data_IF_225454318632
#
_entry.id   IF_225454318632
#
_cell.length_a   1.000
_cell.length_b   1.000
_cell.length_c   1.000
_cell.angle_alpha   90.00
_cell.angle_beta   90.00
_cell.angle_gamma   90.00
#
_symmetry.space_group_name_H-M   'P 1'
#
loop_
_entity.id
_entity.type
_entity.pdbx_description
1 polymer ?
#
# COMPACT_ATOMS: atom_id res chain seq x y z
N UNK A 1 6.96 10.36 -10.50
CA UNK A 1 7.62 9.27 -11.26
C UNK A 1 6.69 8.90 -12.18
N UNK A 2 7.18 7.77 -13.55
CA UNK A 2 6.21 7.00 -14.40
C UNK A 2 5.85 6.00 -14.38
N UNK A 3 5.99 5.21 -13.32
CA UNK A 3 5.51 4.12 -13.07
C UNK A 3 3.91 3.43 -12.69
N UNK A 4 3.36 2.49 -13.08
CA UNK A 4 1.81 2.15 -12.85
C UNK A 4 2.31 0.54 -12.45
N UNK A 5 1.17 0.40 -11.59
CA UNK A 5 1.15 -0.97 -10.54
C UNK A 5 -0.51 -1.66 -11.51
N UNK A 6 -0.28 -2.54 -11.96
CA UNK A 6 -1.14 -3.69 -12.39
C UNK A 6 -1.50 -4.37 -11.10
N UNK A 7 -2.83 -4.13 -10.72
CA UNK A 7 -3.16 -5.42 -9.32
C UNK A 7 -3.79 -6.21 -10.02
N UNK A 8 -3.20 -7.97 -9.64
CA UNK A 8 -4.35 -9.42 -10.00
C UNK A 8 -4.44 -9.40 -8.71
N UNK A 9 -5.47 -10.09 -8.69
CA UNK A 9 -5.81 -11.14 -7.48
C UNK A 9 -4.63 -11.65 -6.65
N UNK A 10 -3.65 -11.95 -6.87
CA UNK A 10 -2.45 -12.73 -6.01
C UNK A 10 -1.25 -12.26 -6.87
N UNK A 11 -1.69 -10.91 -7.62
CA UNK A 11 0.02 -10.79 -8.22
C UNK A 11 -0.31 -9.10 -8.36
N UNK A 12 1.38 -8.15 -8.46
CA UNK A 12 1.29 -7.15 -9.03
C UNK A 12 2.40 -7.01 -10.13
N UNK A 13 1.87 -6.23 -10.79
CA UNK A 13 2.90 -5.97 -11.99
C UNK A 13 3.16 -4.78 -11.78
N UNK A 14 4.56 -4.21 -12.32
CA UNK A 14 5.03 -2.78 -11.96
C UNK A 14 5.08 -2.82 -13.38
N UNK A 15 4.92 -2.11 -14.25
CA UNK A 15 4.94 -1.35 -15.28
C UNK A 15 5.38 -0.05 -15.78
N UNK A 16 6.14 0.64 -16.51
CA UNK A 16 6.71 2.08 -16.80
C UNK A 16 5.52 2.29 -17.89
N UNK A 17 4.83 3.55 -17.67
CA UNK A 17 4.00 4.55 -18.71
C UNK A 17 3.78 4.31 -19.91
N UNK A 18 5.29 3.34 -20.45
CA UNK A 18 5.45 2.44 -21.76
C UNK A 18 4.45 1.24 -21.76
N UNK A 19 4.13 0.71 -20.55
CA UNK A 19 3.98 -0.80 -20.21
C UNK A 19 4.88 -1.94 -20.42
N UNK A 20 5.94 -1.12 -20.78
CA UNK A 20 7.31 -2.06 -20.22
C UNK A 20 7.42 -2.28 -19.21
N UNK A 21 7.10 -4.26 -18.62
CA UNK A 21 7.47 -4.61 -17.43
C UNK A 21 8.74 -4.61 -17.26
N UNK A 22 9.02 -4.00 -15.56
CA UNK A 22 10.05 -3.99 -14.23
C UNK A 22 9.61 -5.44 -13.74
N UNK A 23 8.68 -6.02 -12.57
CA UNK A 23 8.57 -6.78 -12.26
C UNK A 23 7.39 -7.28 -11.58
N UNK A 24 7.22 -8.48 -11.62
CA UNK A 24 6.21 -9.11 -11.15
C UNK A 24 5.96 -9.67 -9.83
N UNK A 25 5.64 -9.15 -8.57
CA UNK A 25 5.55 -9.97 -7.26
C UNK A 25 4.36 -10.65 -6.91
N UNK A 26 4.52 -11.86 -6.58
CA UNK A 26 3.45 -12.70 -6.14
C UNK A 26 3.10 -12.64 -4.78
N UNK A 27 1.91 -12.94 -4.73
CA UNK A 27 1.56 -12.74 -2.65
C UNK A 27 0.43 -13.91 -2.59
N UNK A 28 0.85 -14.96 -1.87
CA UNK A 28 -0.07 -15.87 -1.42
C UNK A 28 -1.65 -15.28 -0.65
N UNK A 29 -1.59 -13.86 -0.52
CA UNK A 29 -2.79 -13.63 0.35
C UNK A 29 -3.83 -12.44 -0.72
N UNK A 30 -4.56 -12.20 -0.83
CA UNK A 30 -5.11 -11.49 -2.04
C UNK A 30 -4.58 -10.29 -1.63
N UNK A 31 -4.25 -9.42 -2.88
CA UNK A 31 -3.97 -7.70 -2.58
C UNK A 31 -5.49 -7.00 -2.46
N UNK A 32 -5.87 -5.90 -1.54
CA UNK A 32 -6.84 -5.50 -1.27
C UNK A 32 -6.62 -4.15 -2.43
N UNK A 33 -5.68 -3.38 -2.26
CA UNK A 33 -5.31 -1.74 -2.81
C UNK A 33 -4.06 -1.49 -2.82
N UNK A 34 -3.61 -0.26 -3.39
CA UNK A 34 -2.02 0.13 -3.48
C UNK A 34 -2.37 1.75 -3.69
N UNK A 35 -1.61 2.24 -3.30
CA UNK A 35 -0.76 3.22 -3.80
C UNK A 35 0.59 3.91 -4.03
N UNK A 36 1.06 4.74 -4.61
CA UNK A 36 2.23 4.83 -5.02
C UNK A 36 2.90 5.99 -3.96
N UNK A 37 4.19 6.36 -3.61
CA UNK A 37 4.71 7.45 -2.89
C UNK A 37 5.82 7.86 -3.48
N UNK A 38 5.62 9.50 -3.04
CA UNK A 38 6.18 10.07 -3.96
C UNK A 38 7.94 9.62 -3.97
N UNK A 39 8.24 9.33 -3.27
CA UNK A 39 9.50 8.21 -3.73
C UNK A 39 9.70 7.14 -4.60
N UNK A 40 8.60 7.00 -4.92
CA UNK A 40 8.82 5.80 -5.98
C UNK A 40 8.21 4.40 -5.10
N UNK A 41 8.14 4.43 -4.34
CA UNK A 41 7.34 3.37 -3.38
C UNK A 41 6.32 2.78 -3.42
N UNK A 42 5.54 1.39 -4.16
CA UNK A 42 4.52 1.07 -3.99
C UNK A 42 4.29 0.86 -2.68
N UNK A 43 3.13 1.22 -2.05
CA UNK A 43 2.71 1.12 -0.52
C UNK A 43 1.18 0.44 -1.39
N UNK A 44 1.25 -1.02 -0.77
CA UNK A 44 -0.36 -2.03 -0.79
C UNK A 44 -0.29 -2.82 0.86
N UNK A 45 -2.08 -2.91 0.65
CA UNK A 45 -2.28 -3.80 1.45
C UNK A 45 -3.07 -5.28 1.19
N UNK A 46 -2.67 -5.69 1.59
CA UNK A 46 -3.36 -7.54 1.85
C UNK A 46 -4.15 -7.34 3.09
N UNK A 47 -5.39 -8.33 3.45
CA UNK A 47 -5.92 -8.71 4.62
C UNK A 47 -4.93 -8.82 5.98
N UNK A 48 -3.83 -8.96 6.23
CA UNK A 48 -3.50 -8.46 7.21
C UNK A 48 -1.57 -7.79 6.84
N UNK A 49 -1.74 -7.96 5.90
CA UNK A 49 -0.38 -6.79 6.14
C UNK A 49 -0.43 -5.66 5.44
N UNK A 50 0.23 -4.37 5.78
CA UNK A 50 0.52 -3.55 4.63
C UNK A 50 1.96 -3.61 4.29
N UNK A 51 2.03 -4.08 3.20
CA UNK A 51 3.92 -4.14 2.55
C UNK A 51 3.71 -3.18 1.45
N UNK A 52 5.70 -3.06 0.87
CA UNK A 52 5.76 -2.12 0.16
C UNK A 52 6.17 -3.20 -0.82
N UNK A 53 6.65 -2.38 -2.04
CA UNK A 53 7.24 -3.11 -3.08
C UNK A 53 7.91 -1.60 -3.81
N UNK A 54 9.22 -2.28 -4.40
CA UNK A 54 10.17 -0.95 -5.21
C UNK A 54 10.12 -1.89 -6.36
N UNK A 55 9.86 -0.45 -7.77
CA UNK A 55 10.12 -1.53 -8.87
C UNK A 55 11.25 -2.08 -9.86
N UNK A 56 12.57 -2.16 -8.29
CA UNK A 56 13.61 -2.98 -8.51
C UNK A 56 13.45 -4.43 -8.12
N UNK A 57 11.92 -4.63 -7.68
CA UNK A 57 11.78 -6.05 -7.39
C UNK A 57 11.43 -6.47 -5.93
N UNK A 58 12.57 -5.44 -5.20
CA UNK A 58 12.38 -5.82 -3.41
C UNK A 58 11.17 -5.65 -2.88
N UNK A 59 10.54 -6.44 -2.13
CA UNK A 59 9.25 -5.96 -1.18
C UNK A 59 9.64 -6.57 0.23
N UNK A 60 8.79 -5.99 0.84
CA UNK A 60 8.22 -6.27 2.28
C UNK A 60 7.51 -6.15 3.20
N UNK A 61 7.23 -6.38 4.41
CA UNK A 61 5.97 -6.22 5.15
C UNK A 61 6.67 -4.80 6.10
N UNK A 62 5.71 -3.98 6.13
CA UNK A 62 5.72 -2.77 6.99
C UNK A 62 5.23 -3.05 7.93
N UNK A 63 4.28 -3.15 7.90
CA UNK A 63 3.59 -4.18 9.54
C UNK A 63 2.00 -5.01 9.30
N UNK A 64 2.03 -5.81 10.42
CA UNK A 64 1.10 -6.52 10.41
C UNK A 64 -0.27 -5.92 11.15
N UNK A 65 -1.57 -6.33 10.57
CA UNK A 65 -2.52 -5.64 10.35
C UNK A 65 -3.45 -7.08 11.42
N UNK A 66 -4.57 -6.81 12.25
CA UNK A 66 -5.30 -7.75 12.89
C UNK A 66 -6.51 -7.87 12.19
N UNK A 67 -7.12 -6.33 11.31
CA UNK A 67 -8.09 -6.15 10.92
C UNK A 67 -7.94 -5.59 9.05
N UNK A 68 -8.36 -5.99 8.21
CA UNK A 68 -7.99 -5.84 7.35
C UNK A 68 -8.27 -3.70 6.48
N UNK A 69 -7.91 -3.22 6.09
CA UNK A 69 -7.60 -2.03 6.06
C UNK A 69 -7.46 -1.43 4.65
N UNK A 70 -8.08 -0.56 4.31
CA UNK A 70 -8.50 -0.39 3.02
C UNK A 70 -7.90 1.04 2.62
N UNK A 71 -6.83 1.09 1.75
CA UNK A 71 -5.83 2.15 1.66
C UNK A 71 -6.76 3.04 0.51
N UNK A 72 -7.10 4.51 0.97
CA UNK A 72 -7.70 5.48 0.20
C UNK A 72 -6.54 6.68 -0.29
N UNK A 73 -6.53 6.77 -1.64
CA UNK A 73 -5.54 7.80 -1.93
C UNK A 73 -6.56 9.36 -1.82
N UNK A 74 -6.70 9.87 -0.71
CA UNK A 74 -7.18 11.43 -0.68
C UNK A 74 -5.75 12.34 -0.57
N UNK A 75 -5.51 13.57 -0.73
CA UNK A 75 -4.66 14.23 -0.33
C UNK A 75 -3.57 14.18 0.48
N UNK A 76 -4.34 13.32 1.77
CA UNK A 76 -3.58 12.53 2.60
C UNK A 76 -3.99 11.18 2.81
N UNK A 77 -3.48 10.21 2.65
CA UNK A 77 -3.81 8.55 3.24
C UNK A 77 -3.87 8.10 4.28
N UNK A 78 -5.83 7.91 3.69
CA UNK A 78 -6.49 7.62 5.03
C UNK A 78 -7.07 6.18 4.69
N UNK A 79 -6.98 5.55 6.34
CA UNK A 79 -7.17 3.83 6.48
C UNK A 79 -8.24 4.16 7.18
N UNK A 80 -9.15 3.19 6.20
CA UNK A 80 -10.58 3.00 6.87
C UNK A 80 -10.81 1.37 7.31
N UNK A 81 -11.15 1.31 8.54
CA UNK A 81 -11.29 0.29 9.48
C UNK A 81 -13.00 0.21 9.18
N UNK A 82 -12.70 -1.68 8.57
CA UNK A 82 -14.45 -2.10 8.32
C UNK A 82 -14.89 -2.19 9.60
N UNK A 83 -15.92 -1.57 10.58
CA UNK A 83 -16.01 -1.55 11.87
C UNK A 83 -16.52 -0.21 12.64
N UNK A 84 -16.04 0.63 12.76
CA UNK A 84 -16.05 1.43 13.11
C UNK A 84 -15.93 2.79 12.59
N UNK A 85 -17.24 3.61 12.43
CA UNK A 85 -17.10 4.69 12.03
C UNK A 85 -15.95 5.69 13.18
N UNK A 86 -15.04 5.73 13.37
CA UNK A 86 -14.15 6.92 14.00
C UNK A 86 -13.59 7.96 12.74
N UNK A 87 -14.03 9.50 13.62
CA UNK A 87 -14.00 10.34 12.87
C UNK A 87 -12.18 10.78 12.66
N UNK A 88 -11.74 11.06 11.46
CA UNK A 88 -10.56 11.10 10.94
C UNK A 88 -9.34 11.92 12.08
N UNK A 89 -9.97 12.44 12.68
CA UNK A 89 -9.30 13.60 13.51
C UNK A 89 -8.35 12.40 14.13
N UNK A 90 -8.63 11.43 15.32
CA UNK A 90 -8.04 10.67 15.97
C UNK A 90 -7.15 10.32 15.34
N UNK A 91 -6.80 9.53 14.57
CA UNK A 91 -5.66 9.26 14.23
C UNK A 91 -4.22 9.78 13.11
N UNK A 92 -4.77 10.62 12.90
CA UNK A 92 -3.48 11.24 12.81
C UNK A 92 -2.18 11.94 13.99
N UNK A 93 -2.96 12.21 15.18
CA UNK A 93 -2.01 11.95 16.25
C UNK A 93 -1.45 10.92 16.65
N UNK A 94 -2.08 9.73 16.71
CA UNK A 94 -1.45 8.37 17.12
C UNK A 94 -0.50 8.20 16.07
N UNK A 95 -0.73 8.37 14.47
CA UNK A 95 0.61 7.80 13.80
C UNK A 95 1.72 8.61 13.32
N UNK A 96 1.39 10.17 13.49
CA UNK A 96 2.50 10.98 13.10
C UNK A 96 3.31 10.97 14.90
N UNK A 97 3.48 9.93 15.92
CA UNK A 97 3.74 10.34 17.29
C UNK A 97 4.85 9.07 17.19
N UNK A 98 4.50 8.32 16.03
CA UNK A 98 5.58 6.87 15.95
C UNK A 98 6.19 6.74 15.07
N UNK A 99 6.56 7.89 14.33
CA UNK A 99 8.15 8.28 13.51
C UNK A 99 9.18 8.54 14.08
N UNK A 100 9.84 8.50 14.92
CA UNK A 100 11.02 9.33 15.17
C UNK A 100 12.00 9.02 13.82
N UNK A 101 12.49 10.52 13.40
CA UNK A 101 13.36 11.14 12.76
C UNK A 101 13.99 9.70 12.12
#
# INVERSE_FOLDING_TARGET
MESIALLSKHSIVIANKKLVHQCTLHETIRVKNGAWDDNGVFIYTTLNHIKYCLPNGDSGIIRTLDVPVYCMETPFIVWIEMGRTVPLLLMQHNMFSSYPY
#
